data_IF_764141301039
#
_entry.id   IF_764141301039
#
_cell.length_a   1.000
_cell.length_b   1.000
_cell.length_c   1.000
_cell.angle_alpha   90.00
_cell.angle_beta   90.00
_cell.angle_gamma   90.00
#
_symmetry.space_group_name_H-M   'P 1'
#
loop_
_entity.id
_entity.type
_entity.pdbx_description
1 polymer ?
#
# COMPACT_ATOMS: atom_id res chain seq x y z
N UNK A 1 8.39 9.22 -9.10
CA UNK A 1 9.23 10.79 -10.02
C UNK A 1 7.65 11.77 -9.49
N UNK A 2 8.10 13.12 -9.22
CA UNK A 2 7.10 14.12 -9.12
C UNK A 2 7.43 14.05 -7.17
N UNK A 3 6.08 14.88 -7.09
CA UNK A 3 5.75 15.29 -5.52
C UNK A 3 5.22 14.06 -4.79
N UNK A 4 5.71 14.29 -3.59
CA UNK A 4 5.33 12.68 -2.68
C UNK A 4 3.83 12.56 -2.57
N UNK A 5 2.95 11.73 -2.56
CA UNK A 5 1.57 11.23 -2.24
C UNK A 5 1.27 11.79 -0.23
N UNK A 6 -0.04 12.30 -0.52
CA UNK A 6 0.33 12.64 0.80
C UNK A 6 0.20 11.68 2.28
N UNK A 7 0.36 12.20 3.18
CA UNK A 7 0.76 10.58 4.19
C UNK A 7 -0.69 9.84 4.73
N UNK A 8 -1.81 10.69 4.67
CA UNK A 8 -2.98 10.41 4.85
C UNK A 8 -3.33 9.20 3.65
N UNK A 9 -3.38 9.95 2.35
CA UNK A 9 -3.12 8.96 1.08
C UNK A 9 -2.76 7.57 1.08
N UNK A 10 -1.38 7.99 1.44
CA UNK A 10 -0.32 6.37 1.71
C UNK A 10 -0.94 5.58 2.43
N UNK A 11 -1.38 5.81 3.65
CA UNK A 11 -1.67 5.40 4.89
C UNK A 11 -3.62 4.75 4.70
N UNK A 12 -4.07 5.20 3.82
CA UNK A 12 -5.30 4.97 3.42
C UNK A 12 -5.00 3.61 2.08
N UNK A 13 -3.98 3.47 1.51
CA UNK A 13 -4.10 2.90 0.23
C UNK A 13 -3.03 1.65 1.08
N UNK A 14 -2.31 1.81 2.57
CA UNK A 14 -1.88 0.48 2.64
C UNK A 14 -2.75 -0.57 3.49
N UNK A 15 -4.23 0.54 4.30
CA UNK A 15 -4.76 0.11 4.67
C UNK A 15 -5.83 -0.76 3.97
N UNK A 16 -6.69 -0.38 2.42
CA UNK A 16 -7.30 -0.70 1.62
C UNK A 16 -6.60 -2.23 0.70
N UNK A 17 -5.09 -1.92 0.86
CA UNK A 17 -4.38 -3.70 0.46
C UNK A 17 -4.32 -4.17 1.51
N UNK A 18 -4.48 -4.24 2.36
CA UNK A 18 -4.42 -5.22 3.54
C UNK A 18 -5.79 -5.58 3.26
N UNK A 19 -6.91 -5.04 3.73
CA UNK A 19 -8.32 -5.63 3.55
C UNK A 19 -8.41 -6.67 2.01
N UNK A 20 -7.55 -5.80 0.79
CA UNK A 20 -8.00 -7.13 -0.03
C UNK A 20 -7.11 -8.25 -0.04
N UNK A 21 -5.83 -8.41 0.92
CA UNK A 21 -5.18 -9.41 0.88
C UNK A 21 -6.04 -10.30 1.99
N UNK A 22 -6.77 -9.64 3.13
CA UNK A 22 -7.60 -10.70 3.99
C UNK A 22 -8.33 -10.99 3.70
N UNK A 23 -9.13 -10.60 2.63
CA UNK A 23 -10.06 -10.89 1.75
C UNK A 23 -10.15 -12.54 1.51
N UNK A 24 -8.44 -13.07 1.48
CA UNK A 24 -8.17 -14.59 0.93
C UNK A 24 -8.20 -14.76 -0.44
N UNK A 25 -8.58 -13.65 -1.02
CA UNK A 25 -8.76 -13.93 -2.80
C UNK A 25 -7.25 -13.83 -3.51
N UNK A 26 -6.26 -13.29 -2.67
CA UNK A 26 -4.82 -12.77 -3.71
C UNK A 26 -4.24 -13.87 -3.87
N UNK A 27 -4.27 -15.32 -2.67
CA UNK A 27 -2.96 -15.93 -2.46
C UNK A 27 -1.88 -15.50 -1.71
N UNK A 28 -2.02 -14.18 -1.16
CA UNK A 28 -1.16 -14.07 -0.61
C UNK A 28 -0.83 -14.46 1.42
N UNK A 29 0.50 -14.81 1.74
CA UNK A 29 0.95 -15.12 2.75
C UNK A 29 0.10 -13.86 3.99
N UNK A 30 -0.70 -14.76 5.12
CA UNK A 30 -1.07 -13.99 6.30
C UNK A 30 -0.43 -13.07 6.96
N UNK A 31 0.95 -13.25 6.90
CA UNK A 31 2.22 -12.26 7.57
C UNK A 31 2.40 -11.14 6.76
N UNK A 32 1.76 -10.85 5.40
CA UNK A 32 1.65 -9.67 4.57
C UNK A 32 0.88 -8.93 5.32
N UNK A 33 -0.46 -9.33 5.74
CA UNK A 33 -1.44 -8.57 6.04
C UNK A 33 -1.59 -7.59 7.74
N UNK A 34 -0.84 -8.92 8.39
CA UNK A 34 0.05 -8.62 9.71
C UNK A 34 1.18 -7.68 9.81
N UNK A 35 1.91 -7.38 8.55
CA UNK A 35 2.96 -6.40 8.62
C UNK A 35 2.20 -5.33 8.25
N UNK A 36 1.61 -4.93 7.12
CA UNK A 36 1.07 -4.08 7.15
C UNK A 36 -0.26 -3.37 8.06
N UNK A 37 -0.88 -3.92 8.24
CA UNK A 37 -1.51 -3.61 9.84
C UNK A 37 -0.60 -3.01 10.90
N UNK A 38 0.76 -3.75 11.27
CA UNK A 38 1.77 -3.39 12.17
C UNK A 38 2.69 -2.11 11.89
N UNK A 39 2.95 -1.86 10.25
CA UNK A 39 3.67 -0.82 10.13
C UNK A 39 2.26 0.67 10.19
N UNK A 40 0.94 0.13 9.98
CA UNK A 40 -0.24 1.57 10.14
C UNK A 40 -0.12 1.46 11.58
N UNK A 41 0.15 0.61 12.67
CA UNK A 41 -0.71 0.57 14.12
C UNK A 41 1.09 1.95 14.61
N UNK A 42 2.10 1.22 13.88
CA UNK A 42 3.31 1.97 14.50
C UNK A 42 3.27 3.53 14.08
N UNK A 43 2.28 3.74 13.51
CA UNK A 43 2.63 4.90 12.34
C UNK A 43 3.79 5.39 11.78
N UNK A 44 4.20 4.34 11.06
CA UNK A 44 5.30 3.86 9.87
C UNK A 44 4.43 4.16 8.41
N UNK A 45 4.59 5.38 7.45
CA UNK A 45 4.15 5.84 6.43
C UNK A 45 5.53 5.73 5.36
N UNK A 46 5.38 4.74 4.54
CA UNK A 46 6.52 4.55 3.49
C UNK A 46 6.46 5.95 2.48
N UNK A 47 7.46 6.37 1.88
CA UNK A 47 7.20 7.81 0.91
C UNK A 47 7.09 7.21 -0.58
N UNK A 48 5.94 7.91 -0.89
CA UNK A 48 5.62 7.24 -1.97
C UNK A 48 5.02 8.43 -2.96
N UNK A 49 5.64 8.24 -4.28
CA UNK A 49 5.88 9.33 -5.68
C UNK A 49 4.71 9.09 -5.93
N UNK A 50 3.67 10.51 -6.74
CA UNK A 50 2.55 10.31 -7.34
C UNK A 50 3.15 9.88 -8.48
N UNK A 51 3.81 10.04 -9.64
CA UNK A 51 4.38 9.69 -11.01
C UNK A 51 5.03 8.35 -10.79
N UNK A 52 4.49 7.49 -11.72
CA UNK A 52 4.85 6.42 -11.72
C UNK A 52 4.24 4.87 -12.80
N UNK A 53 2.81 5.19 -11.91
CA UNK A 53 2.10 3.83 -12.04
C UNK A 53 1.32 4.50 -14.05
N UNK A 54 1.41 3.22 -14.55
CA UNK A 54 -0.09 3.83 -15.62
C UNK A 54 -1.24 3.43 -15.14
N UNK A 55 -1.65 2.51 -14.02
CA UNK A 55 -2.91 1.83 -13.74
C UNK A 55 -3.39 1.00 -14.29
N UNK A 56 -2.77 0.51 -15.38
CA UNK A 56 -3.23 -0.71 -16.87
C UNK A 56 -3.59 -1.97 -16.10
N UNK A 57 -2.68 -2.23 -15.05
CA UNK A 57 -2.65 -3.52 -13.98
C UNK A 57 -2.75 -3.41 -12.56
N UNK A 58 -3.32 -2.43 -12.25
CA UNK A 58 -3.35 -1.41 -10.72
C UNK A 58 -2.27 -0.79 -10.28
N UNK A 59 -2.34 0.21 -8.83
CA UNK A 59 -0.87 0.80 -8.95
C UNK A 59 0.13 0.37 -8.38
N UNK A 60 0.85 -0.48 -9.31
CA UNK A 60 2.13 -1.12 -8.98
C UNK A 60 3.30 -0.30 -8.84
N UNK A 61 3.38 0.58 -9.05
CA UNK A 61 4.34 1.51 -8.78
C UNK A 61 4.23 2.33 -7.36
N UNK A 62 3.45 2.39 -6.79
CA UNK A 62 3.02 3.18 -5.62
C UNK A 62 3.08 2.14 -4.73
N UNK A 63 2.40 0.58 -5.08
CA UNK A 63 2.38 -0.15 -4.02
C UNK A 63 3.95 -0.97 -3.84
N UNK A 64 4.72 -0.95 -4.57
CA UNK A 64 5.86 -0.91 -4.74
C UNK A 64 6.69 -0.66 -3.48
N UNK A 65 7.03 0.42 -2.92
CA UNK A 65 7.93 1.43 -2.46
C UNK A 65 7.43 1.28 -0.85
#
# INVERSE_FOLDING_TARGET
MGDLVETEVVRAMMLLRARTLAAGLSGARPVLVDGLVTLLSAGLTPVVPELGSLGASGDLAPLAH
#
